data_IF_264101229870
#
_entry.id   IF_264101229870
#
_cell.length_a   1.000
_cell.length_b   1.000
_cell.length_c   1.000
_cell.angle_alpha   90.00
_cell.angle_beta   90.00
_cell.angle_gamma   90.00
#
_symmetry.space_group_name_H-M   'P 1'
#
loop_
_entity.id
_entity.type
_entity.pdbx_description
1 polymer ?
#
# COMPACT_ATOMS: atom_id res chain seq x y z
N UNK A 1 -6.64 17.86 -8.14
CA UNK A 1 -7.73 16.92 -8.34
C UNK A 1 -8.80 17.18 -9.86
N UNK A 2 -9.23 18.14 -9.90
CA UNK A 2 -10.59 17.93 -10.70
C UNK A 2 -9.77 18.44 -12.35
N UNK A 3 -8.23 18.76 -12.40
CA UNK A 3 -7.89 18.49 -13.42
C UNK A 3 -7.45 17.40 -13.75
N UNK A 4 -6.77 16.49 -13.04
CA UNK A 4 -6.35 14.88 -13.24
C UNK A 4 -7.42 14.41 -13.97
N UNK A 5 -8.47 14.17 -13.17
CA UNK A 5 -9.65 13.03 -13.61
C UNK A 5 -10.31 13.74 -14.98
N UNK A 6 -10.00 14.95 -15.85
CA UNK A 6 -10.56 14.87 -17.01
C UNK A 6 -9.60 14.50 -18.00
N UNK A 7 -8.57 13.86 -17.54
CA UNK A 7 -7.72 13.14 -18.74
C UNK A 7 -7.95 12.08 -18.82
N UNK A 8 -8.64 11.32 -19.39
CA UNK A 8 -9.16 9.90 -19.47
C UNK A 8 -7.51 9.20 -19.62
N UNK A 9 -8.22 7.63 -18.88
CA UNK A 9 -6.84 6.94 -18.80
C UNK A 9 -5.54 7.16 -17.69
N UNK A 10 -5.77 8.45 -16.62
CA UNK A 10 -5.18 8.79 -16.07
C UNK A 10 -4.03 7.76 -15.56
N UNK A 11 -2.88 7.59 -15.33
CA UNK A 11 -2.28 6.67 -14.48
C UNK A 11 -1.48 7.56 -13.59
N UNK A 12 -1.48 7.44 -11.87
CA UNK A 12 -0.84 7.90 -11.28
C UNK A 12 0.20 6.46 -11.04
N UNK A 13 1.53 7.00 -10.45
CA UNK A 13 2.70 6.41 -9.81
C UNK A 13 2.97 6.21 -8.50
N UNK A 14 2.94 6.27 -7.66
CA UNK A 14 3.87 6.23 -6.58
C UNK A 14 4.67 5.51 -5.74
N UNK A 15 5.34 6.36 -4.79
CA UNK A 15 6.13 5.14 -3.76
C UNK A 15 5.61 5.36 -2.47
N UNK A 16 5.92 4.30 -1.19
CA UNK A 16 5.19 4.08 -0.39
C UNK A 16 6.62 3.90 0.83
N UNK A 17 6.82 4.46 2.14
CA UNK A 17 7.67 3.54 2.83
C UNK A 17 7.20 2.16 3.37
N UNK A 18 5.82 2.35 3.76
CA UNK A 18 4.89 1.00 4.07
C UNK A 18 4.05 0.84 3.46
N UNK A 19 3.54 -0.36 3.18
CA UNK A 19 1.74 -0.73 2.95
C UNK A 19 1.65 -1.80 4.31
N UNK A 20 0.28 -1.38 5.03
CA UNK A 20 0.07 -2.30 6.11
C UNK A 20 -0.87 -3.90 5.13
N UNK A 21 -1.06 -4.54 5.97
CA UNK A 21 -1.89 -5.22 5.44
C UNK A 21 -3.48 -5.86 5.09
N UNK A 22 -4.02 -4.17 5.46
CA UNK A 22 -5.34 -3.52 5.38
C UNK A 22 -5.45 -2.66 4.15
N UNK A 23 -4.26 -2.27 3.50
CA UNK A 23 -3.88 -1.43 2.57
C UNK A 23 -3.70 0.73 2.97
N UNK A 24 -3.43 0.30 3.98
CA UNK A 24 -2.96 1.86 4.62
C UNK A 24 -1.28 2.28 3.84
N UNK A 25 -1.26 2.93 3.51
CA UNK A 25 -0.15 3.13 2.83
C UNK A 25 0.70 4.71 3.77
N UNK A 26 2.09 4.39 4.27
CA UNK A 26 2.74 5.71 4.77
C UNK A 26 3.74 5.99 3.69
N UNK A 27 4.17 7.18 3.55
CA UNK A 27 4.85 7.50 2.62
C UNK A 27 5.68 8.50 2.89
N UNK A 28 5.60 9.38 3.98
CA UNK A 28 6.39 10.39 4.32
C UNK A 28 7.09 10.34 5.67
N UNK A 29 7.03 9.41 6.52
CA UNK A 29 7.45 8.99 7.89
C UNK A 29 8.11 7.83 8.33
N UNK A 30 8.92 7.13 9.00
CA UNK A 30 9.13 6.31 9.69
C UNK A 30 9.01 6.11 11.06
N UNK A 31 7.82 5.56 11.39
CA UNK A 31 6.91 5.89 12.82
C UNK A 31 7.19 7.80 13.13
N UNK A 32 7.29 7.68 14.27
CA UNK A 32 7.27 9.24 14.45
C UNK A 32 8.31 9.91 13.93
N UNK A 33 9.27 9.51 13.55
CA UNK A 33 10.63 10.55 12.02
C UNK A 33 9.54 11.09 10.93
N UNK A 34 9.56 12.27 10.84
CA UNK A 34 9.68 12.69 9.36
C UNK A 34 10.40 11.92 8.53
N UNK A 35 10.25 11.86 7.43
CA UNK A 35 11.16 11.94 6.76
C UNK A 35 11.34 12.77 5.32
N UNK A 36 10.26 12.91 4.86
CA UNK A 36 9.47 14.23 3.95
C UNK A 36 8.33 14.36 4.08
N UNK A 37 7.52 14.86 2.94
CA UNK A 37 6.16 15.14 3.17
C UNK A 37 5.39 14.16 2.58
N UNK A 38 3.92 14.59 2.93
CA UNK A 38 2.93 13.92 1.61
C UNK A 38 2.68 14.11 0.46
N UNK A 39 3.36 15.42 -0.02
CA UNK A 39 3.51 15.91 -1.50
C UNK A 39 2.08 16.07 -2.24
N UNK A 40 1.83 15.85 -3.00
CA UNK A 40 0.11 15.74 -4.08
C UNK A 40 -0.07 14.14 -4.76
N UNK A 41 0.67 13.22 -3.36
CA UNK A 41 0.50 11.85 -3.88
C UNK A 41 -0.83 11.76 -3.73
N UNK A 42 -1.53 12.06 -2.99
CA UNK A 42 -3.12 11.61 -2.61
C UNK A 42 -4.02 12.35 -3.59
N UNK A 43 -3.46 13.54 -3.98
CA UNK A 43 -3.69 14.12 -5.53
C UNK A 43 -4.31 13.80 -6.48
N UNK A 44 -3.08 13.15 -6.88
CA UNK A 44 -3.18 11.92 -8.21
C UNK A 44 -3.74 10.67 -7.93
N UNK A 45 -3.60 9.93 -7.01
CA UNK A 45 -4.12 8.70 -6.83
C UNK A 45 -5.66 8.86 -6.73
N UNK A 46 -6.00 10.24 -6.10
CA UNK A 46 -7.85 10.30 -6.05
C UNK A 46 -8.09 11.08 -7.57
N UNK A 47 -7.65 11.75 -8.49
CA UNK A 47 -7.83 12.08 -9.46
C UNK A 47 -7.59 10.85 -10.34
N UNK A 48 -6.75 10.18 -10.39
CA UNK A 48 -6.77 8.67 -11.39
C UNK A 48 -7.59 8.04 -11.18
N UNK A 49 -8.37 8.05 -9.61
CA UNK A 49 -9.45 6.99 -9.16
C UNK A 49 -10.62 7.57 -9.64
N UNK A 50 -10.64 9.29 -10.51
CA UNK A 50 -11.66 9.82 -10.49
C UNK A 50 -11.84 9.55 -11.98
N UNK A 51 -11.39 9.42 -12.48
CA UNK A 51 -10.76 9.40 -14.61
C UNK A 51 -11.44 8.22 -15.06
N UNK A 52 -11.87 8.67 -15.93
CA UNK A 52 -12.46 6.87 -17.00
C UNK A 52 -11.49 6.45 -17.12
N UNK A 53 -11.31 5.11 -16.51
CA UNK A 53 -10.40 4.26 -16.95
C UNK A 53 -9.25 4.76 -16.49
N UNK A 54 -8.95 5.33 -15.10
CA UNK A 54 -7.53 5.83 -14.17
C UNK A 54 -7.17 4.94 -13.82
N UNK A 55 -6.32 4.63 -13.17
CA UNK A 55 -5.52 3.75 -11.94
C UNK A 55 -4.32 4.54 -11.53
N UNK A 56 -4.67 4.18 -9.92
CA UNK A 56 -3.33 4.53 -9.46
C UNK A 56 -2.30 3.09 -8.33
N UNK A 57 -1.23 3.67 -8.77
CA UNK A 57 -0.30 2.25 -8.47
C UNK A 57 0.78 3.37 -7.48
N UNK A 58 0.73 2.28 -6.38
CA UNK A 58 1.55 2.44 -5.37
C UNK A 58 3.15 1.43 -6.07
N UNK A 59 3.70 2.15 -5.81
CA UNK A 59 4.92 0.88 -6.37
C UNK A 59 6.28 1.21 -5.10
N UNK A 60 6.57 -0.33 -4.97
CA UNK A 60 7.48 0.32 -3.62
C UNK A 60 8.56 -1.64 -3.57
N UNK A 61 9.65 -1.38 -3.57
CA UNK A 61 10.60 -2.74 -3.34
C UNK A 61 9.84 -3.56 -1.82
N UNK A 62 9.50 -4.79 -1.69
CA UNK A 62 9.10 -5.27 -1.24
C UNK A 62 9.71 -5.32 0.49
N UNK A 63 11.17 -5.01 0.69
CA UNK A 63 12.28 -4.79 1.22
C UNK A 63 12.90 -3.29 1.39
N UNK A 64 13.50 -3.35 2.73
CA UNK A 64 13.87 -2.53 2.91
C UNK A 64 15.80 -2.65 3.88
N UNK A 65 16.15 -1.75 4.20
CA UNK A 65 17.77 -1.79 5.45
C UNK A 65 18.38 -3.22 4.71
N UNK A 66 18.64 -3.50 3.37
CA UNK A 66 19.57 -4.39 2.90
C UNK A 66 18.80 -5.77 2.85
N UNK A 67 17.50 -5.79 2.56
CA UNK A 67 16.83 -7.05 2.74
C UNK A 67 15.87 -7.53 4.28
N UNK A 68 16.49 -6.35 5.60
CA UNK A 68 16.11 -7.05 7.01
C UNK A 68 14.82 -6.52 7.24
N UNK A 69 14.29 -5.58 6.53
CA UNK A 69 13.26 -4.80 6.79
C UNK A 69 11.93 -5.45 6.03
N UNK A 70 10.56 -5.73 6.31
CA UNK A 70 9.15 -6.03 4.92
C UNK A 70 9.39 -4.34 4.85
N UNK A 71 8.51 -3.95 4.16
CA UNK A 71 7.84 -2.72 3.80
C UNK A 71 6.35 -2.93 3.41
N UNK A 72 6.08 -4.57 3.37
CA UNK A 72 4.24 -5.05 3.73
C UNK A 72 5.03 -5.44 5.37
N UNK A 73 3.29 -4.80 5.95
CA UNK A 73 3.86 -5.12 7.41
C UNK A 73 2.55 -5.23 7.44
N UNK A 74 2.29 -6.17 8.79
CA UNK A 74 1.06 -6.46 9.50
C UNK A 74 0.48 -5.18 9.92
N UNK A 75 0.74 -3.92 10.45
CA UNK A 75 0.49 -2.48 10.75
C UNK A 75 1.43 -1.50 10.25
N UNK A 76 1.09 -0.87 10.18
CA UNK A 76 1.93 0.51 10.18
C UNK A 76 2.70 0.69 11.57
N UNK A 77 4.20 1.08 11.38
CA UNK A 77 4.79 1.82 12.56
C UNK A 77 4.15 2.46 13.57
N UNK A 78 4.49 2.73 14.69
CA UNK A 78 3.69 3.53 15.65
C UNK A 78 4.04 4.79 15.48
N UNK A 79 2.97 5.72 15.19
CA UNK A 79 3.16 7.19 15.04
C UNK A 79 3.15 7.22 14.09
N UNK A 80 3.66 6.53 12.71
CA UNK A 80 3.41 6.58 11.02
C UNK A 80 2.82 7.37 10.48
N UNK A 81 2.59 8.22 9.77
CA UNK A 81 1.82 9.11 9.09
C UNK A 81 0.88 8.30 7.93
N UNK A 82 -0.27 8.27 7.82
CA UNK A 82 -1.10 7.44 6.59
C UNK A 82 -1.43 8.56 5.47
N UNK A 83 -0.70 8.68 4.81
CA UNK A 83 -0.67 9.76 3.63
C UNK A 83 -1.86 9.23 2.37
N UNK A 84 -1.85 7.80 1.92
CA UNK A 84 -2.88 7.33 1.23
C UNK A 84 -3.80 6.40 2.43
N UNK A 85 -5.14 6.48 2.18
CA UNK A 85 -5.95 5.95 2.83
C UNK A 85 -6.43 4.77 2.25
N UNK A 86 -6.57 3.36 3.49
CA UNK A 86 -7.22 2.22 2.35
C UNK A 86 -8.36 1.97 1.55
N UNK A 87 -9.35 3.23 1.74
CA UNK A 87 -10.01 3.21 0.82
C UNK A 87 -9.46 3.89 -0.78
N UNK A 88 -8.37 4.36 -0.77
CA UNK A 88 -7.67 5.25 -1.78
C UNK A 88 -7.31 4.08 -2.83
N UNK A 89 -6.38 3.37 -2.04
CA UNK A 89 -5.70 2.75 -2.75
C UNK A 89 -6.28 1.73 -3.49
N UNK A 90 -5.66 1.51 -4.82
CA UNK A 90 -6.15 0.72 -5.94
C UNK A 90 -4.79 -0.45 -6.60
N UNK A 91 -3.57 -0.24 -7.15
CA UNK A 91 -2.90 -0.96 -6.83
C UNK A 91 -1.96 -0.89 -6.17
N UNK A 92 -0.83 -1.88 -5.34
CA UNK A 92 0.20 -2.35 -5.06
C UNK A 92 0.84 -3.09 -5.78
N UNK A 93 2.13 -2.54 -6.18
CA UNK A 93 3.27 -3.12 -6.48
C UNK A 93 4.70 -3.33 -6.13
N UNK A 94 5.03 -4.90 -6.00
CA UNK A 94 6.46 -4.97 -5.65
C UNK A 94 7.27 -5.64 -6.42
N UNK A 95 8.66 -5.80 -6.51
CA UNK A 95 9.14 -7.05 -7.17
C UNK A 95 8.63 -8.35 -7.54
N UNK A 96 7.80 -8.76 -6.94
CA UNK A 96 7.15 -9.89 -6.84
C UNK A 96 6.08 -10.06 -7.15
N UNK A 97 5.17 -8.99 -7.93
CA UNK A 97 3.96 -8.68 -8.68
C UNK A 97 3.53 -7.48 -8.66
N UNK A 98 2.03 -7.90 -8.62
CA UNK A 98 1.06 -6.31 -8.69
C UNK A 98 -0.61 -6.95 -7.96
N UNK A 99 -0.94 -6.42 -7.42
CA UNK A 99 -2.55 -6.86 -6.34
C UNK A 99 -3.54 -5.32 -6.77
N UNK A 100 -4.52 -5.68 -7.13
CA UNK A 100 -5.72 -5.10 -6.99
C UNK A 100 -6.25 -5.01 -5.53
N UNK A 101 -6.41 -3.58 -4.89
CA UNK A 101 -6.81 -3.73 -3.23
C UNK A 101 -8.74 -3.36 -3.40
N UNK A 102 -8.75 -2.67 -4.53
CA UNK A 102 -10.05 -2.27 -4.77
C UNK A 102 -11.19 -2.49 -4.97
N UNK A 103 -12.42 -2.55 -3.85
CA UNK A 103 -13.50 -3.77 -4.07
C UNK A 103 -12.68 -4.89 -3.10
N UNK A 104 -11.85 -5.20 -2.43
CA UNK A 104 -11.55 -5.85 -1.94
C UNK A 104 -11.58 -6.08 -0.18
N UNK A 105 -12.30 -7.16 0.33
CA UNK A 105 -12.18 -7.73 1.67
C UNK A 105 -10.71 -7.24 2.32
N UNK A 106 -10.92 -7.16 3.78
CA UNK A 106 -9.62 -7.09 4.29
C UNK A 106 -8.95 -8.46 4.52
N UNK A 107 -9.68 -9.49 4.29
CA UNK A 107 -9.24 -10.75 4.09
C UNK A 107 -8.42 -11.37 2.78
N UNK A 108 -8.99 -10.77 1.70
CA UNK A 108 -8.70 -10.34 0.34
C UNK A 108 -7.28 -9.81 0.24
N UNK A 109 -7.43 -8.78 0.61
CA UNK A 109 -6.34 -7.50 0.55
C UNK A 109 -5.11 -8.19 1.53
N UNK A 110 -5.54 -8.68 2.44
CA UNK A 110 -4.28 -9.49 3.11
C UNK A 110 -3.45 -10.76 2.37
N UNK A 111 -4.13 -11.69 2.50
CA UNK A 111 -4.02 -12.45 1.43
C UNK A 111 -3.31 -12.02 0.23
N UNK A 112 -3.84 -11.25 -0.36
CA UNK A 112 -2.85 -10.33 -1.68
C UNK A 112 -1.93 -9.55 -1.39
N UNK A 113 -1.62 -8.81 -0.54
CA UNK A 113 -0.52 -7.96 0.02
C UNK A 113 0.58 -9.30 0.51
N UNK A 114 0.26 -10.45 0.66
CA UNK A 114 1.01 -10.90 1.49
C UNK A 114 1.89 -11.81 0.47
N UNK A 115 0.98 -12.48 -1.07
CA UNK A 115 1.43 -12.65 -2.27
C UNK A 115 2.68 -12.10 -3.04
N UNK A 116 2.90 -10.21 -2.87
CA UNK A 116 3.56 -9.80 -3.28
C UNK A 116 4.45 -9.34 -2.38
N UNK A 117 4.22 -9.78 -0.93
CA UNK A 117 5.97 -9.67 0.43
C UNK A 117 7.10 -9.80 -0.16
N UNK A 118 8.16 -10.01 0.34
CA UNK A 118 9.37 -10.92 -0.10
C UNK A 118 8.87 -12.09 0.77
N UNK A 119 9.39 -12.94 0.01
CA UNK A 119 9.08 -15.15 0.40
C UNK A 119 9.06 -15.15 2.29
N UNK A 120 10.50 -14.51 2.58
CA UNK A 120 10.89 -14.54 3.69
C UNK A 120 10.15 -14.47 4.98
N UNK A 121 9.34 -13.05 4.86
CA UNK A 121 8.41 -12.53 5.58
C UNK A 121 6.79 -13.04 5.06
N UNK A 122 6.49 -13.86 4.36
CA UNK A 122 5.47 -14.38 3.90
C UNK A 122 4.77 -15.28 5.47
N UNK A 123 5.32 -15.93 5.88
CA UNK A 123 4.96 -16.93 7.01
C UNK A 123 4.79 -15.90 7.91
N UNK A 124 5.43 -15.24 8.62
CA UNK A 124 4.99 -14.12 9.88
C UNK A 124 3.91 -13.00 9.14
N UNK A 125 4.18 -12.74 8.51
CA UNK A 125 2.64 -11.83 7.84
C UNK A 125 1.65 -12.96 7.78
N UNK A 126 1.21 -14.18 7.80
CA UNK A 126 0.42 -15.25 7.87
C UNK A 126 -0.14 -14.97 8.74
N UNK A 127 0.58 -15.26 9.88
CA UNK A 127 0.56 -15.57 11.17
C UNK A 127 0.46 -14.25 12.11
N UNK A 128 0.61 -13.04 12.04
CA UNK A 128 0.36 -11.73 12.47
C UNK A 128 -0.90 -11.76 11.85
N UNK A 129 -1.58 -11.87 10.96
CA UNK A 129 -2.82 -11.17 10.26
C UNK A 129 -3.68 -12.37 11.19
N UNK A 130 -3.54 -13.51 11.25
CA UNK A 130 -4.24 -14.17 12.41
C UNK A 130 -4.32 -13.31 14.09
N UNK A 131 -2.70 -13.19 13.97
CA UNK A 131 -3.18 -13.21 15.78
C UNK A 131 -3.37 -11.81 16.13
N UNK A 132 -2.93 -10.43 15.22
CA UNK A 132 -3.33 -9.25 15.40
C UNK A 132 -4.33 -8.61 14.75
N UNK A 133 -5.00 -9.18 13.69
CA UNK A 133 -6.19 -8.76 12.94
C UNK A 133 -7.46 -10.00 13.04
N UNK A 134 -7.32 -10.40 13.14
CA UNK A 134 -8.06 -11.81 13.55
C UNK A 134 -8.51 -12.20 12.22
N UNK A 135 -7.39 -12.52 11.52
CA UNK A 135 -8.00 -12.53 10.15
C UNK A 135 -7.75 -13.90 9.59
N UNK A 136 -8.32 -14.66 9.89
CA UNK A 136 -7.72 -16.43 9.03
C UNK A 136 -7.96 -16.23 7.67
N UNK A 137 -7.10 -16.21 6.98
CA UNK A 137 -6.42 -16.63 5.42
C UNK A 137 -6.92 -18.46 4.99
N UNK A 138 -6.98 -19.35 5.51
CA UNK A 138 -7.37 -20.66 5.67
C UNK A 138 -9.33 -20.41 5.00
#
# INVERSE_FOLDING_TARGET
>A
MRSIQRNPQAMSINSAIQVDLTGQVCADSMGSKIFSGFGGQIDFVRGASLSKDGRGVIALPSTAAGGSISRITTTLSDGAGVVTTRAHVHYIATEYGVVSLRGRSLRERTRDLIEIAHPDFREELNREAFEKLCLSLN
#
